data_IF_341184204339
#
_entry.id   IF_341184204339
#
_cell.length_a   1.000
_cell.length_b   1.000
_cell.length_c   1.000
_cell.angle_alpha   90.00
_cell.angle_beta   90.00
_cell.angle_gamma   90.00
#
_symmetry.space_group_name_H-M   'P 1'
#
loop_
_entity.id
_entity.type
_entity.pdbx_description
1 polymer ?
#
# COMPACT_ATOMS: atom_id res chain seq x y z
N UNK A 1 -5.65 -7.99 -6.31
CA UNK A 1 -6.59 -7.03 -5.21
C UNK A 1 -6.41 -5.97 -6.09
N UNK A 2 -7.35 -5.10 -5.96
CA UNK A 2 -7.55 -4.22 -6.80
C UNK A 2 -8.49 -2.85 -5.96
N UNK A 3 -7.29 -2.17 -5.74
CA UNK A 3 -8.37 -0.70 -4.78
C UNK A 3 -8.39 0.64 -5.35
N UNK A 4 -9.63 0.76 -5.05
CA UNK A 4 -10.65 1.85 -6.02
C UNK A 4 -11.45 3.07 -4.87
N UNK A 5 -10.71 4.18 -5.67
CA UNK A 5 -10.53 5.57 -4.88
C UNK A 5 -12.26 5.81 -4.87
N UNK A 6 -13.26 5.86 -3.71
CA UNK A 6 -14.11 6.75 -3.60
C UNK A 6 -14.33 7.84 -3.31
N UNK A 7 -15.56 8.71 -4.30
CA UNK A 7 -15.33 10.42 -4.01
C UNK A 7 -16.60 10.75 -3.46
N UNK A 8 -17.35 9.95 -3.17
CA UNK A 8 -18.44 10.07 -2.06
C UNK A 8 -17.90 10.67 -0.80
N UNK A 9 -19.01 11.24 -0.16
CA UNK A 9 -18.11 12.36 1.17
C UNK A 9 -19.08 11.80 2.94
N UNK A 10 -20.43 11.62 2.69
CA UNK A 10 -21.63 10.86 3.15
C UNK A 10 -21.07 9.61 3.23
N UNK A 11 -21.61 8.66 4.26
CA UNK A 11 -21.22 7.53 4.83
C UNK A 11 -22.20 6.35 3.35
N UNK A 12 -23.47 6.98 3.49
CA UNK A 12 -24.36 6.44 2.79
C UNK A 12 -23.96 6.15 1.58
N UNK A 13 -23.54 7.25 1.03
CA UNK A 13 -22.75 7.47 -0.62
C UNK A 13 -22.10 6.49 -1.12
N UNK A 14 -21.28 7.08 0.07
CA UNK A 14 -19.41 6.18 0.15
C UNK A 14 -20.14 4.61 -0.26
N UNK A 15 -21.00 4.38 0.59
CA UNK A 15 -21.53 2.47 0.72
C UNK A 15 -22.35 2.03 -0.73
N UNK A 16 -22.80 2.62 -1.12
CA UNK A 16 -23.64 2.96 -2.76
C UNK A 16 -22.40 2.92 -3.98
N UNK A 17 -21.91 4.23 -3.78
CA UNK A 17 -20.59 4.34 -4.72
C UNK A 17 -19.48 2.46 -4.83
N UNK A 18 -18.96 2.45 -3.37
CA UNK A 18 -18.35 1.03 -3.53
C UNK A 18 -18.87 -0.29 -3.88
N UNK A 19 -20.31 -0.10 -3.96
CA UNK A 19 -21.10 -1.75 -4.82
C UNK A 19 -21.77 -1.21 -5.60
N UNK A 20 -21.83 -0.21 -6.35
CA UNK A 20 -21.53 0.44 -7.88
C UNK A 20 -20.20 -0.32 -8.49
N UNK A 21 -19.10 0.33 -8.10
CA UNK A 21 -17.68 0.21 -8.24
C UNK A 21 -17.48 -1.90 -8.59
N UNK A 22 -17.65 -2.13 -7.14
CA UNK A 22 -17.87 -3.84 -6.99
C UNK A 22 -18.28 -4.34 -7.97
N UNK A 23 -19.50 -4.02 -8.65
CA UNK A 23 -20.34 -5.06 -9.51
C UNK A 23 -19.60 -4.27 -11.35
N UNK A 24 -19.50 -2.87 -11.38
CA UNK A 24 -18.79 -2.28 -12.69
C UNK A 24 -17.74 -3.34 -12.70
N UNK A 25 -17.08 -3.50 -12.08
CA UNK A 25 -15.10 -3.82 -12.32
C UNK A 25 -15.31 -5.48 -12.24
N UNK A 26 -16.10 -6.53 -11.77
CA UNK A 26 -16.82 -7.31 -11.86
C UNK A 26 -15.55 -8.46 -10.70
N UNK A 27 -14.97 -7.81 -9.87
CA UNK A 27 -13.56 -8.00 -9.51
C UNK A 27 -13.57 -9.04 -8.09
N UNK A 28 -15.19 -9.68 -7.76
CA UNK A 28 -15.37 -10.41 -6.51
C UNK A 28 -14.68 -10.01 -5.15
N UNK A 29 -13.96 -10.63 -4.75
CA UNK A 29 -13.44 -10.22 -3.82
C UNK A 29 -11.59 -9.82 -3.92
N UNK A 30 -11.68 -9.72 -5.25
CA UNK A 30 -9.98 -8.56 -5.39
C UNK A 30 -10.62 -7.18 -5.20
N UNK A 31 -11.61 -6.96 -5.11
CA UNK A 31 -11.88 -5.90 -5.07
C UNK A 31 -12.23 -5.13 -3.70
N UNK A 32 -11.39 -3.99 -3.68
CA UNK A 32 -11.05 -3.36 -2.15
C UNK A 32 -11.64 -1.60 -2.49
N UNK A 33 -12.35 -0.93 -1.72
CA UNK A 33 -12.81 0.08 -1.61
C UNK A 33 -11.78 0.95 -0.72
N UNK A 34 -11.49 1.82 -1.22
CA UNK A 34 -10.40 2.90 -0.70
C UNK A 34 -10.95 3.91 0.06
N UNK A 35 -10.96 4.04 1.28
CA UNK A 35 -11.66 5.14 1.98
C UNK A 35 -11.22 6.06 2.73
N UNK A 36 -11.02 7.22 2.82
CA UNK A 36 -10.19 8.45 3.35
C UNK A 36 -11.20 8.06 5.10
N UNK A 37 -9.82 8.19 6.18
CA UNK A 37 -10.28 8.66 7.19
C UNK A 37 -10.56 9.36 7.69
N UNK A 38 -11.96 9.62 7.62
CA UNK A 38 -12.72 11.15 7.89
C UNK A 38 -14.06 9.94 9.15
N UNK A 39 -14.76 10.97 9.66
CA UNK A 39 -15.83 10.34 10.54
C UNK A 39 -17.05 9.37 9.90
N UNK A 40 -17.24 10.07 8.86
CA UNK A 40 -18.12 9.10 7.87
C UNK A 40 -17.27 8.02 6.67
N UNK A 41 -16.21 8.58 6.75
CA UNK A 41 -15.36 7.28 6.48
C UNK A 41 -15.28 5.94 7.17
N UNK A 42 -14.97 6.00 8.32
CA UNK A 42 -15.28 4.66 9.29
C UNK A 42 -16.64 4.77 9.43
N UNK A 43 -17.66 5.12 9.81
CA UNK A 43 -18.74 4.71 9.14
C UNK A 43 -19.35 3.89 7.96
N UNK A 44 -18.65 4.23 6.96
CA UNK A 44 -18.66 3.30 5.59
C UNK A 44 -18.04 2.09 5.62
N UNK A 45 -16.96 2.31 6.06
CA UNK A 45 -15.89 1.28 6.48
C UNK A 45 -16.88 -0.24 7.17
N UNK A 46 -17.34 0.33 8.18
CA UNK A 46 -18.22 -0.66 9.15
C UNK A 46 -18.91 -1.36 8.49
N UNK A 47 -20.04 0.04 7.63
CA UNK A 47 -21.19 -0.85 6.90
C UNK A 47 -21.05 -1.76 5.47
N UNK A 48 -19.50 -1.17 4.81
CA UNK A 48 -19.03 -2.28 4.27
C UNK A 48 -18.36 -3.74 4.50
N UNK A 49 -18.17 -3.47 5.44
CA UNK A 49 -17.45 -4.88 6.23
C UNK A 49 -19.22 -5.25 6.15
N UNK A 50 -20.20 -5.19 6.86
CA UNK A 50 -21.13 -5.79 7.16
C UNK A 50 -21.49 -6.80 6.04
N UNK A 51 -21.71 -5.79 5.09
CA UNK A 51 -21.69 -5.99 3.35
C UNK A 51 -20.70 -6.84 2.84
N UNK A 52 -19.65 -7.62 3.61
CA UNK A 52 -18.74 -8.44 2.60
C UNK A 52 -17.97 -7.79 1.73
N UNK A 53 -18.09 -6.16 1.72
CA UNK A 53 -17.06 -5.53 0.92
C UNK A 53 -15.77 -5.36 1.73
N UNK A 54 -14.72 -5.66 0.68
CA UNK A 54 -13.22 -5.34 1.61
C UNK A 54 -12.97 -3.79 1.27
N UNK A 55 -12.44 -3.57 2.40
CA UNK A 55 -11.86 -2.18 2.48
C UNK A 55 -10.53 -1.78 2.76
N UNK A 56 -10.39 -0.50 2.18
CA UNK A 56 -8.70 -0.09 2.38
C UNK A 56 -8.98 1.63 2.73
N UNK A 57 -8.76 1.47 4.00
CA UNK A 57 -8.44 3.05 4.55
C UNK A 57 -7.48 3.75 4.19
N UNK A 58 -7.41 4.97 4.00
CA UNK A 58 -6.67 5.78 3.09
C UNK A 58 -6.24 7.22 3.61
N UNK A 59 -5.66 8.09 3.34
CA UNK A 59 -5.12 8.95 3.95
C UNK A 59 -4.82 9.46 5.31
N UNK A 60 -3.93 8.11 5.95
CA UNK A 60 -3.95 8.27 7.07
C UNK A 60 -2.30 9.13 7.33
N UNK A 61 -2.39 9.37 8.32
CA UNK A 61 -1.29 10.29 8.78
C UNK A 61 -0.74 9.96 10.54
N UNK A 62 -1.67 8.98 11.25
CA UNK A 62 -1.16 9.36 12.62
C UNK A 62 -1.91 7.64 12.87
N UNK A 63 -1.01 6.93 13.72
CA UNK A 63 -0.96 5.39 14.11
C UNK A 63 -2.76 5.65 14.60
N UNK A 64 -3.36 6.62 15.23
CA UNK A 64 -4.35 6.43 16.08
C UNK A 64 -5.76 6.14 14.80
N UNK A 65 -5.53 7.16 13.82
CA UNK A 65 -6.52 7.04 12.48
C UNK A 65 -6.08 5.63 12.16
N UNK A 66 -5.12 4.99 11.80
CA UNK A 66 -5.02 3.75 11.46
C UNK A 66 -5.87 2.47 12.29
N UNK A 67 -5.44 2.64 13.64
CA UNK A 67 -5.94 1.94 14.76
C UNK A 67 -7.94 1.57 14.40
N UNK A 68 -8.06 2.81 14.45
CA UNK A 68 -9.54 3.41 14.36
C UNK A 68 -9.98 2.54 13.34
N UNK A 69 -9.04 3.00 12.10
CA UNK A 69 -9.95 1.89 10.67
C UNK A 69 -9.39 0.39 10.72
N UNK A 70 -8.50 -0.05 11.39
CA UNK A 70 -8.55 -1.22 11.67
C UNK A 70 -9.37 -1.85 12.73
N UNK A 71 -9.73 -1.04 14.06
CA UNK A 71 -11.56 -1.19 14.60
C UNK A 71 -12.37 -1.33 13.56
N UNK A 72 -12.24 -0.97 12.83
CA UNK A 72 -13.87 -0.61 12.01
C UNK A 72 -13.81 -1.57 11.21
N UNK A 73 -12.92 -2.60 10.98
CA UNK A 73 -13.07 -3.45 10.34
C UNK A 73 -11.81 -3.22 8.84
N UNK A 74 -10.87 -2.44 8.66
CA UNK A 74 -10.48 -2.32 7.23
C UNK A 74 -9.81 -3.62 7.36
N UNK A 75 -9.50 -4.00 5.72
CA UNK A 75 -8.84 -5.19 5.50
C UNK A 75 -7.16 -4.56 5.21
N UNK A 76 -7.12 -3.32 4.90
CA UNK A 76 -5.86 -2.12 4.66
C UNK A 76 -5.65 -1.14 5.43
N UNK A 77 -4.98 -0.79 5.84
CA UNK A 77 -4.51 0.81 6.32
C UNK A 77 -3.45 1.26 5.29
N UNK A 78 -3.79 2.27 4.65
CA UNK A 78 -2.65 2.85 4.00
C UNK A 78 -1.44 4.24 4.63
N UNK A 79 -0.83 4.30 5.04
CA UNK A 79 -0.30 5.86 5.77
C UNK A 79 0.20 6.32 4.45
N UNK A 80 0.82 7.16 4.56
CA UNK A 80 1.60 8.16 3.75
C UNK A 80 2.91 9.08 4.32
N UNK A 81 3.48 8.17 3.81
CA UNK A 81 5.43 8.21 3.91
C UNK A 81 5.98 9.52 3.72
N UNK A 82 6.13 9.59 2.22
CA UNK A 82 6.54 11.19 1.79
C UNK A 82 5.48 12.70 1.99
N UNK A 83 4.52 11.92 2.21
CA UNK A 83 3.49 13.42 2.60
C UNK A 83 3.55 13.09 4.13
N UNK A 84 4.06 12.57 5.13
CA UNK A 84 4.57 12.43 6.74
C UNK A 84 5.82 13.50 6.60
N UNK A 85 6.90 12.87 5.92
CA UNK A 85 7.86 13.68 5.58
C UNK A 85 8.18 14.84 5.49
N UNK A 86 6.77 14.98 4.06
CA UNK A 86 6.74 16.92 3.90
C UNK A 86 6.43 17.96 4.77
N UNK A 87 5.66 17.13 6.07
CA UNK A 87 5.64 18.08 7.51
C UNK A 87 6.46 17.82 8.51
N UNK A 88 7.40 17.54 8.48
CA UNK A 88 8.70 17.32 9.61
C UNK A 88 8.29 16.06 10.40
N UNK A 89 7.50 15.20 9.59
CA UNK A 89 6.68 14.00 10.97
C UNK A 89 7.37 12.81 10.37
N UNK A 90 8.01 11.90 10.86
CA UNK A 90 8.91 10.77 10.52
C UNK A 90 8.16 9.72 9.99
N UNK A 91 7.72 9.41 8.50
CA UNK A 91 6.63 8.73 7.92
C UNK A 91 6.78 7.27 8.05
N UNK A 92 8.25 7.04 8.00
CA UNK A 92 8.77 5.56 7.92
C UNK A 92 8.35 4.86 9.31
N UNK A 93 8.65 6.14 10.71
CA UNK A 93 8.28 5.56 12.14
C UNK A 93 6.68 5.50 12.79
N UNK A 94 6.08 6.04 12.12
CA UNK A 94 4.85 6.08 11.81
C UNK A 94 3.98 4.81 10.95
N UNK A 95 4.43 4.57 9.97
CA UNK A 95 4.42 2.67 9.59
C UNK A 95 4.78 1.89 10.45
N UNK A 96 6.22 1.98 10.94
CA UNK A 96 6.78 1.02 11.76
C UNK A 96 5.59 0.75 13.21
N UNK A 97 4.91 1.88 13.47
CA UNK A 97 4.38 1.83 14.90
C UNK A 97 3.10 1.42 14.46
N UNK A 98 2.29 1.60 13.42
CA UNK A 98 1.16 1.39 13.01
C UNK A 98 0.80 -0.43 12.94
N UNK A 99 2.38 -0.73 12.22
CA UNK A 99 2.60 -2.68 11.83
C UNK A 99 2.65 -3.27 12.88
N UNK A 100 3.46 -2.56 13.93
CA UNK A 100 3.75 -3.07 15.47
C UNK A 100 1.96 -2.91 15.99
N UNK A 101 1.55 -2.01 16.48
CA UNK A 101 0.53 -1.47 17.21
C UNK A 101 -0.84 -3.25 16.45
N UNK A 102 -0.60 -3.15 14.80
CA UNK A 102 -1.23 -4.82 14.38
C UNK A 102 -0.86 -5.58 14.77
N UNK A 103 0.06 -5.98 14.76
CA UNK A 103 0.83 -7.59 15.32
C UNK A 103 0.42 -7.25 16.86
N UNK A 104 0.82 -6.34 17.11
CA UNK A 104 0.92 -6.53 19.14
C UNK A 104 -0.70 -6.77 19.89
N UNK A 105 -1.47 -6.01 18.97
CA UNK A 105 -3.03 -6.61 19.28
C UNK A 105 -4.00 -7.30 18.45
N UNK A 106 -2.79 -8.10 17.46
CA UNK A 106 -3.45 -9.05 16.71
C UNK A 106 -4.97 -8.75 15.59
N UNK A 107 -4.58 -7.76 14.99
CA UNK A 107 -5.70 -7.25 14.25
C UNK A 107 -5.45 -7.86 12.91
N UNK A 108 -6.42 -8.27 12.15
CA UNK A 108 -7.01 -8.72 10.79
C UNK A 108 -6.47 -7.43 9.99
N UNK A 109 -5.81 -7.02 9.69
CA UNK A 109 -5.54 -6.01 9.08
C UNK A 109 -3.87 -5.63 9.15
N UNK A 110 -4.23 -5.33 7.64
CA UNK A 110 -2.18 -5.37 6.63
C UNK A 110 -2.36 -3.86 6.79
N UNK A 111 -0.56 -3.85 6.40
CA UNK A 111 -0.63 -2.42 6.12
C UNK A 111 0.64 -2.43 4.78
N UNK A 112 -0.51 -1.57 3.71
CA UNK A 112 -0.35 -1.27 2.92
C UNK A 112 0.36 0.30 2.69
N UNK A 113 1.49 0.16 2.81
CA UNK A 113 2.31 2.11 3.02
C UNK A 113 2.26 2.75 1.62
N UNK A 114 2.34 3.85 1.64
CA UNK A 114 1.68 4.59 0.34
C UNK A 114 2.52 5.73 0.10
N UNK A 115 2.41 6.57 -1.02
CA UNK A 115 2.74 7.71 -1.34
C UNK A 115 4.58 8.02 -0.98
N UNK A 116 5.11 7.10 -1.38
CA UNK A 116 6.48 6.97 -1.76
C UNK A 116 6.90 8.18 -2.82
N UNK A 117 8.20 8.36 -2.40
CA UNK A 117 9.27 9.66 -3.29
C UNK A 117 10.56 8.82 -3.81
N UNK A 118 11.19 8.33 -2.77
CA UNK A 118 12.31 7.82 -2.91
C UNK A 118 12.93 6.24 -2.89
N UNK A 119 13.42 5.13 -3.70
CA UNK A 119 14.04 3.94 -2.99
C UNK A 119 14.40 3.72 -1.93
N UNK A 120 14.94 4.77 -0.78
CA UNK A 120 14.78 4.53 0.11
C UNK A 120 13.88 4.63 0.89
N UNK A 121 12.88 5.19 0.95
CA UNK A 121 12.05 5.50 1.89
C UNK A 121 11.01 3.57 1.43
N UNK A 122 11.01 3.22 0.59
CA UNK A 122 10.53 1.90 0.41
C UNK A 122 11.59 0.76 0.93
N UNK A 123 13.09 0.37 0.87
CA UNK A 123 13.65 0.13 1.38
C UNK A 123 13.73 -0.07 3.33
N UNK A 124 13.53 1.38 3.38
CA UNK A 124 13.77 1.32 5.10
C UNK A 124 12.17 1.10 5.61
N UNK A 125 11.15 1.50 5.54
CA UNK A 125 9.63 0.97 5.66
C UNK A 125 9.52 -1.04 5.09
N UNK A 126 9.72 -1.25 3.97
CA UNK A 126 10.08 -3.06 4.28
C UNK A 126 10.72 -3.48 5.43
N UNK A 127 11.81 -2.99 6.22
CA UNK A 127 12.38 -2.94 7.63
C UNK A 127 11.55 -2.71 8.82
N UNK A 128 10.58 -2.25 8.54
CA UNK A 128 9.44 -1.87 9.54
C UNK A 128 8.28 -2.90 9.65
N UNK A 129 8.14 -4.21 9.13
CA UNK A 129 7.13 -4.63 8.98
C UNK A 129 5.81 -4.91 8.53
N UNK A 130 5.85 -3.42 7.25
CA UNK A 130 5.02 -3.31 6.41
C UNK A 130 4.70 -4.56 4.98
N UNK A 131 3.56 -4.99 5.20
CA UNK A 131 2.70 -5.94 4.76
C UNK A 131 2.87 -5.75 3.21
N UNK A 132 2.63 -4.60 2.80
CA UNK A 132 2.58 -4.00 1.01
C UNK A 132 3.08 -2.71 1.20
N UNK A 133 3.52 -2.62 -0.43
CA UNK A 133 3.83 -0.74 -0.35
C UNK A 133 2.82 -0.96 -2.00
N UNK A 134 2.12 0.46 -1.99
CA UNK A 134 1.77 0.83 -3.40
C UNK A 134 2.95 1.73 -3.81
N UNK A 135 3.60 1.62 -5.25
CA UNK A 135 4.50 2.35 -5.73
C UNK A 135 4.41 2.78 -6.95
N UNK A 136 4.67 3.80 -7.36
CA UNK A 136 4.26 4.38 -9.00
C UNK A 136 5.08 3.46 -9.63
N UNK A 137 5.23 3.40 -10.81
CA UNK A 137 5.79 2.61 -11.99
C UNK A 137 7.14 2.88 -12.59
N UNK A 138 7.59 4.49 -12.13
CA UNK A 138 8.74 4.92 -12.39
C UNK A 138 9.64 4.28 -11.29
N UNK A 139 9.07 4.90 -9.90
CA UNK A 139 9.81 4.25 -8.70
C UNK A 139 10.28 2.76 -8.47
N UNK A 140 8.94 2.26 -9.25
CA UNK A 140 9.81 0.66 -9.23
C UNK A 140 10.91 0.26 -10.50
N UNK A 141 10.74 1.05 -11.51
CA UNK A 141 11.80 0.89 -12.33
C UNK A 141 13.13 1.53 -11.82
N UNK A 142 13.66 2.35 -10.68
CA UNK A 142 14.30 2.56 -10.23
C UNK A 142 14.75 1.62 -8.96
N UNK A 143 14.05 0.66 -8.47
CA UNK A 143 14.14 -0.52 -7.37
C UNK A 143 15.24 -1.80 -7.98
N UNK A 144 14.80 -1.58 -9.75
CA UNK A 144 15.17 -2.74 -10.32
C UNK A 144 16.52 -2.62 -11.18
N UNK A 145 16.74 -1.21 -11.30
CA UNK A 145 17.52 -0.68 -12.42
C UNK A 145 19.09 -0.14 -10.96
N UNK A 146 20.25 -1.09 -11.65
CA UNK A 146 21.09 -0.73 -10.87
C UNK A 146 22.52 -0.39 -11.73
N UNK A 147 23.41 0.49 -11.93
CA UNK A 147 24.45 0.73 -12.66
C UNK A 147 25.50 -0.36 -12.72
N UNK A 148 25.81 -0.62 -11.25
CA UNK A 148 26.80 -2.11 -11.26
C UNK A 148 26.35 -3.12 -11.80
N UNK A 149 25.07 -3.89 -11.83
CA UNK A 149 24.45 -4.69 -12.25
C UNK A 149 24.71 -4.77 -13.82
N UNK A 150 24.62 -3.64 -14.47
CA UNK A 150 24.98 -3.66 -16.19
C UNK A 150 26.09 -3.72 -16.19
N UNK A 151 27.06 -3.20 -15.82
CA UNK A 151 28.58 -3.47 -15.48
C UNK A 151 29.17 -4.96 -15.50
N UNK A 152 28.69 -5.45 -14.27
CA UNK A 152 29.00 -6.99 -14.13
C UNK A 152 28.41 -7.75 -15.43
N UNK A 153 27.30 -7.29 -15.93
CA UNK A 153 26.66 -8.75 -16.84
C UNK A 153 27.70 -8.21 -18.20
N UNK A 154 27.84 -7.16 -17.88
CA UNK A 154 28.61 -6.66 -19.27
C UNK A 154 30.57 -7.81 -19.12
N UNK A 155 30.83 -7.49 -18.04
CA UNK A 155 31.96 -8.67 -17.40
C UNK A 155 31.84 -9.49 -17.78
N UNK A 156 30.46 -10.50 -17.62
CA UNK A 156 29.93 -11.70 -17.67
C UNK A 156 29.93 -11.89 -19.09
N UNK A 157 29.81 -11.06 -20.00
CA UNK A 157 29.54 -11.47 -20.88
C UNK A 157 30.98 -11.54 -21.45
N UNK A 158 31.79 -10.81 -21.45
CA UNK A 158 33.10 -10.68 -22.00
C UNK A 158 34.29 -11.53 -21.29
N UNK A 159 33.65 -12.01 -20.26
CA UNK A 159 34.92 -13.40 -19.46
C UNK A 159 34.19 -14.86 -20.45
N UNK A 160 32.79 -14.85 -20.60
CA UNK A 160 32.52 -16.03 -21.12
C UNK A 160 33.01 -15.75 -22.85
N UNK A 161 33.08 -15.47 -23.52
CA UNK A 161 33.55 -15.01 -25.12
C UNK A 161 34.12 -16.07 -25.41
N UNK A 162 34.57 -16.96 -25.97
CA UNK A 162 36.03 -18.36 -26.17
C UNK A 162 35.74 -19.23 -25.07
N UNK A 163 34.46 -19.57 -24.10
CA UNK A 163 34.85 -20.16 -23.44
C UNK A 163 33.72 -20.87 -23.41
N UNK A 164 32.75 -20.63 -24.00
CA UNK A 164 31.32 -21.49 -24.28
C UNK A 164 30.90 -21.20 -25.79
N UNK A 165 31.57 -22.07 -26.40
CA UNK A 165 30.53 -22.05 -27.97
C UNK A 165 29.17 -23.07 -28.15
N UNK A 166 28.25 -22.51 -27.46
CA UNK A 166 27.47 -23.29 -27.71
C UNK A 166 26.11 -21.90 -28.67
N UNK A 167 25.79 -22.79 -29.80
CA UNK A 167 25.30 -22.38 -30.69
C UNK A 167 23.82 -22.45 -30.62
N UNK A 168 23.43 -21.33 -30.18
CA UNK A 168 21.62 -21.48 -29.34
C UNK A 168 20.69 -21.05 -30.71
#
# INVERSE_FOLDING_TARGET
MVHVQVRSKKAEDIVHEAKVYKNYFDLGDNFYAKIPVTPQGYKAMKMLKDAGINVTATAIFTQQQALVAAKAGADFVAPYVSRLDSISSHGIDVVGDIAKNIIDFKLNTKVLAASFKTVDQIYRVSMKQAHSATIGPELLMQLIAHPMTDISVRTFTEDAEGLYDVAF
#
